data_IF_319403645725
#
_entry.id   IF_319403645725
#
_cell.length_a   1.000
_cell.length_b   1.000
_cell.length_c   1.000
_cell.angle_alpha   90.00
_cell.angle_beta   90.00
_cell.angle_gamma   90.00
#
_symmetry.space_group_name_H-M   'P 1'
#
loop_
_entity.id
_entity.type
_entity.pdbx_description
1 polymer ?
#
# COMPACT_ATOMS: atom_id res chain seq x y z
N UNK A 1 32.66 -10.27 20.50
CA UNK A 1 31.14 -10.16 20.25
C UNK A 1 31.05 -9.77 19.23
N UNK A 2 30.63 -10.79 18.23
CA UNK A 2 30.22 -10.58 16.98
C UNK A 2 28.64 -10.08 17.69
N UNK A 3 28.34 -8.93 16.88
CA UNK A 3 26.85 -8.54 17.39
C UNK A 3 25.98 -9.19 15.56
N UNK A 4 25.68 -10.18 16.10
CA UNK A 4 24.73 -11.28 14.54
C UNK A 4 23.46 -10.12 14.47
N UNK A 5 23.62 -9.19 12.76
CA UNK A 5 22.63 -8.55 12.52
C UNK A 5 21.81 -9.77 11.98
N UNK A 6 21.14 -10.37 12.08
CA UNK A 6 19.54 -10.74 12.34
C UNK A 6 19.00 -9.64 11.51
N UNK A 7 18.71 -9.52 10.22
CA UNK A 7 17.95 -8.95 9.14
C UNK A 7 16.89 -9.54 9.33
N UNK A 8 15.93 -9.24 9.95
CA UNK A 8 14.30 -9.66 10.36
C UNK A 8 13.67 -9.17 9.12
N UNK A 9 13.71 -10.44 7.97
CA UNK A 9 13.09 -10.38 6.56
C UNK A 9 11.34 -9.47 7.55
N UNK A 10 11.21 -8.31 7.08
CA UNK A 10 9.95 -8.35 7.51
C UNK A 10 8.61 -9.58 7.07
N UNK A 11 7.85 -9.59 8.21
CA UNK A 11 6.79 -10.52 7.92
C UNK A 11 5.83 -9.73 6.84
N UNK A 12 5.16 -10.24 5.79
CA UNK A 12 4.00 -10.00 5.02
C UNK A 12 3.06 -10.18 5.93
N UNK A 13 2.02 -9.41 5.99
CA UNK A 13 0.75 -9.19 6.38
C UNK A 13 0.12 -10.42 5.10
N UNK A 14 -0.65 -11.62 5.71
CA UNK A 14 -1.40 -12.22 5.06
C UNK A 14 -3.10 -11.87 4.93
N UNK A 15 -2.97 -11.19 4.48
CA UNK A 15 -5.05 -11.25 4.00
C UNK A 15 -6.12 -11.86 3.29
N UNK A 16 -7.26 -12.01 3.65
CA UNK A 16 -8.56 -12.66 2.91
C UNK A 16 -9.11 -11.62 2.75
N UNK A 17 -9.56 -11.52 1.27
CA UNK A 17 -10.51 -10.69 0.83
C UNK A 17 -11.56 -11.28 0.69
N UNK A 18 -13.02 -10.24 1.03
CA UNK A 18 -13.68 -10.09 0.85
C UNK A 18 -14.99 -9.40 0.18
N UNK A 19 -15.32 -9.16 -1.08
CA UNK A 19 -15.85 -8.17 -1.35
C UNK A 19 -17.16 -8.11 -1.31
N UNK A 20 -18.58 -7.19 -0.89
CA UNK A 20 -19.89 -7.12 -1.18
C UNK A 20 -20.25 -6.30 -2.18
N UNK A 21 -21.10 -6.50 -3.02
CA UNK A 21 -21.40 -5.66 -4.38
C UNK A 21 -20.49 -5.66 -5.95
N UNK A 22 -20.84 -4.81 -6.42
CA UNK A 22 -19.65 -4.74 -7.34
C UNK A 22 -18.30 -3.33 -7.40
N UNK A 23 -17.07 -4.00 -7.27
CA UNK A 23 -16.06 -2.88 -7.02
C UNK A 23 -15.70 -2.70 -8.15
N UNK A 24 -15.98 -3.30 -9.04
CA UNK A 24 -15.55 -2.56 -10.50
C UNK A 24 -14.07 -2.63 -10.33
N UNK A 25 -12.93 -3.96 -9.90
CA UNK A 25 -11.93 -4.00 -9.36
C UNK A 25 -11.22 -3.23 -8.86
N UNK A 26 -12.20 -1.93 -8.44
CA UNK A 26 -11.39 -0.90 -7.03
C UNK A 26 -10.58 -1.67 -6.05
N UNK A 27 -11.01 -2.63 -5.24
CA UNK A 27 -10.55 -3.15 -4.71
C UNK A 27 -8.94 -3.95 -4.69
N UNK A 28 -8.66 -4.21 -6.44
CA UNK A 28 -7.70 -4.72 -6.52
C UNK A 28 -6.55 -3.57 -6.60
N UNK A 29 -7.22 -2.34 -7.21
CA UNK A 29 -6.50 -1.22 -7.15
C UNK A 29 -6.22 -0.52 -6.27
N UNK A 30 -6.85 -0.51 -4.68
CA UNK A 30 -6.85 -0.07 -3.47
C UNK A 30 -5.98 -1.55 -2.64
N UNK A 31 -5.66 -2.16 -3.22
CA UNK A 31 -4.25 -3.04 -2.87
C UNK A 31 -3.02 -2.85 -2.91
N UNK A 32 -3.10 -2.06 -4.76
CA UNK A 32 -2.31 -2.30 -5.22
C UNK A 32 -1.55 -0.63 -4.66
N UNK A 33 -2.41 0.15 -4.16
CA UNK A 33 -2.36 1.27 -3.80
C UNK A 33 -1.62 1.57 -2.49
N UNK A 34 -1.71 0.01 -1.34
CA UNK A 34 -1.70 -0.53 -0.40
C UNK A 34 -0.11 -0.44 -0.51
N UNK A 35 -0.22 -1.57 -1.26
CA UNK A 35 1.62 -1.86 -2.21
C UNK A 35 1.63 -2.94 -1.37
N UNK A 36 3.67 -2.83 -1.16
CA UNK A 36 4.22 -3.88 -0.45
C UNK A 36 3.95 -4.18 1.14
N UNK A 37 4.01 -5.32 1.60
CA UNK A 37 4.12 -5.56 3.14
C UNK A 37 2.79 -6.32 3.14
N UNK A 38 2.24 -6.98 2.17
CA UNK A 38 0.42 -7.59 2.28
C UNK A 38 1.10 -8.95 1.17
N UNK A 39 0.21 -9.70 1.33
CA UNK A 39 0.24 -10.90 0.92
C UNK A 39 -1.42 -11.99 0.91
N UNK A 40 -2.24 -11.83 -0.94
CA UNK A 40 -3.82 -12.38 -0.65
C UNK A 40 -3.36 -13.85 -0.59
N UNK A 41 -4.18 -14.71 0.50
CA UNK A 41 -4.34 -15.95 0.58
C UNK A 41 -6.09 -16.47 0.32
N UNK A 42 -6.66 -17.34 0.15
CA UNK A 42 -7.42 -17.98 -0.44
C UNK A 42 -8.91 -18.47 0.89
N UNK A 43 -8.23 -18.37 2.01
CA UNK A 43 -8.87 -18.51 2.89
C UNK A 43 -8.82 -18.14 4.79
N UNK A 44 -9.94 -17.21 4.90
CA UNK A 44 -9.84 -16.54 6.32
C UNK A 44 -8.89 -17.52 7.74
N UNK A 45 -8.52 -18.23 7.40
CA UNK A 45 -7.80 -19.12 8.45
C UNK A 45 -6.34 -19.35 8.32
N UNK A 46 -5.64 -18.72 6.62
CA UNK A 46 -4.87 -18.41 6.81
C UNK A 46 -4.28 -17.14 6.54
N UNK A 47 -5.77 -16.48 7.04
CA UNK A 47 -5.01 -14.81 7.08
C UNK A 47 -4.72 -14.23 8.53
N UNK A 48 -3.93 -13.51 8.44
CA UNK A 48 -4.12 -12.78 9.59
C UNK A 48 -4.93 -11.78 9.85
N UNK A 49 -5.20 -11.15 9.03
CA UNK A 49 -6.15 -10.13 8.68
C UNK A 49 -7.59 -9.99 7.83
N UNK A 50 -8.62 -10.16 8.01
CA UNK A 50 -9.27 -9.55 6.94
C UNK A 50 -9.64 -8.19 6.16
N UNK A 51 -9.51 -8.28 4.78
CA UNK A 51 -9.73 -6.84 4.02
C UNK A 51 -11.01 -6.72 3.27
N UNK A 52 -12.27 -6.60 4.10
CA UNK A 52 -13.45 -6.29 3.64
C UNK A 52 -13.99 -5.12 2.52
N UNK A 53 -13.84 -5.35 1.72
CA UNK A 53 -14.68 -4.37 0.85
C UNK A 53 -15.96 -4.04 0.55
N UNK A 54 -16.79 -2.76 0.77
CA UNK A 54 -17.87 -3.04 0.80
C UNK A 54 -18.75 -1.62 -0.12
N UNK A 55 -19.15 -2.33 -1.28
CA UNK A 55 -20.02 -0.69 -2.27
C UNK A 55 -21.06 -0.47 -1.49
N UNK A 56 -21.44 0.65 -1.37
CA UNK A 56 -22.51 1.84 -1.09
C UNK A 56 -23.40 1.44 -2.82
N UNK A 57 -24.19 0.51 -2.78
CA UNK A 57 -24.99 0.48 -3.78
C UNK A 57 -26.62 1.12 -3.69
N UNK A 58 -27.08 1.11 -2.72
CA UNK A 58 -28.38 1.27 -1.92
C UNK A 58 -28.20 2.50 -1.24
N UNK A 59 -28.26 2.26 -0.03
CA UNK A 59 -27.81 2.87 1.14
C UNK A 59 -26.57 2.47 2.48
N UNK A 60 -25.54 3.47 2.57
CA UNK A 60 -24.58 2.96 3.25
C UNK A 60 -24.84 2.34 4.36
N UNK A 61 -26.17 2.44 5.76
CA UNK A 61 -26.48 1.25 6.39
C UNK A 61 -26.72 0.11 6.10
N UNK A 62 -27.61 -0.02 4.85
CA UNK A 62 -27.97 -1.47 4.69
C UNK A 62 -27.01 -1.93 3.71
N UNK A 63 -26.10 -1.38 3.13
CA UNK A 63 -25.13 -2.28 2.39
C UNK A 63 -23.88 -2.90 3.57
N UNK A 64 -23.45 -1.65 4.42
CA UNK A 64 -22.82 -2.11 5.86
C UNK A 64 -23.12 -3.08 6.48
N UNK A 65 -24.55 -2.77 6.88
CA UNK A 65 -24.83 -4.33 7.71
C UNK A 65 -24.81 -5.47 6.80
N UNK A 66 -25.42 -5.66 5.85
CA UNK A 66 -24.93 -6.65 4.98
C UNK A 66 -23.29 -7.32 4.62
N UNK A 67 -22.48 -6.48 4.97
CA UNK A 67 -20.93 -6.39 4.81
C UNK A 67 -20.74 -7.02 6.03
N UNK A 68 -21.20 -6.58 6.73
CA UNK A 68 -20.79 -7.21 8.15
C UNK A 68 -21.20 -8.88 8.54
N UNK A 69 -22.37 -8.95 7.86
CA UNK A 69 -22.95 -11.08 8.20
C UNK A 69 -22.20 -11.19 7.16
N UNK A 70 -21.70 -10.88 6.02
CA UNK A 70 -20.95 -11.87 5.61
C UNK A 70 -19.51 -12.26 5.60
N UNK A 71 -19.01 -11.32 6.61
CA UNK A 71 -17.58 -11.17 7.44
C UNK A 71 -17.72 -12.17 8.63
N UNK A 72 -16.27 -13.67 7.80
CA UNK A 72 -16.44 -14.95 9.06
C UNK A 72 -16.01 -13.86 10.39
N UNK A 73 -16.26 -14.30 11.44
CA UNK A 73 -15.72 -14.45 12.77
C UNK A 73 -14.46 -14.39 13.09
N UNK A 74 -13.63 -14.29 14.06
CA UNK A 74 -12.75 -14.68 15.19
C UNK A 74 -10.86 -14.36 14.24
N UNK A 75 -11.13 -13.10 13.36
CA UNK A 75 -10.11 -12.26 12.82
C UNK A 75 -10.48 -10.76 13.05
N UNK A 76 -9.41 -10.21 13.39
CA UNK A 76 -9.67 -8.65 12.82
C UNK A 76 -9.84 -8.27 11.33
N UNK A 77 -11.00 -6.85 11.48
CA UNK A 77 -10.87 -6.42 9.62
C UNK A 77 -10.97 -5.44 9.76
N UNK A 78 -10.33 -5.17 8.53
CA UNK A 78 -10.57 -3.96 7.96
C UNK A 78 -11.34 -3.46 7.31
N UNK A 79 -12.15 -2.76 7.36
CA UNK A 79 -13.57 -2.53 6.54
C UNK A 79 -13.67 -1.17 5.03
N UNK A 80 -13.14 -1.56 4.29
CA UNK A 80 -12.84 -0.48 3.02
C UNK A 80 -14.35 -0.20 2.60
N UNK A 81 -14.85 1.08 2.45
CA UNK A 81 -16.56 1.32 2.30
C UNK A 81 -15.97 1.70 0.76
N UNK A 82 -16.35 1.10 -0.26
CA UNK A 82 -16.70 1.82 -1.55
C UNK A 82 -17.44 2.98 -2.18
N UNK A 83 -17.46 4.19 -2.03
CA UNK A 83 -18.82 5.10 -2.53
C UNK A 83 -18.49 5.37 -3.62
N UNK A 84 -19.47 5.17 -4.69
CA UNK A 84 -19.61 5.38 -6.02
C UNK A 84 -20.13 6.62 -6.35
N UNK A 85 -18.66 7.30 -6.21
CA UNK A 85 -18.75 8.90 -6.61
C UNK A 85 -18.33 9.84 -7.60
N UNK A 86 -18.80 10.26 -8.23
CA UNK A 86 -17.46 11.17 -10.06
C UNK A 86 -17.03 12.18 -9.36
N UNK A 87 -17.00 12.80 -8.43
CA UNK A 87 -16.33 13.50 -7.78
C UNK A 87 -15.56 13.44 -6.68
N UNK A 88 -13.99 13.63 -6.89
CA UNK A 88 -12.74 13.19 -5.89
C UNK A 88 -12.97 14.53 -4.84
N UNK A 89 -13.66 15.58 -5.18
CA UNK A 89 -13.78 16.28 -3.88
C UNK A 89 -15.13 16.13 -3.16
N UNK A 90 -15.43 15.00 -3.28
CA UNK A 90 -16.68 14.90 -1.90
C UNK A 90 -16.68 14.58 -0.63
N UNK A 91 -17.05 14.74 0.15
CA UNK A 91 -16.91 14.33 1.38
C UNK A 91 -18.31 13.60 1.71
N UNK A 92 -17.70 12.05 1.83
CA UNK A 92 -18.43 11.07 2.91
C UNK A 92 -18.70 11.50 4.09
N UNK A 93 -20.02 10.90 4.59
CA UNK A 93 -20.12 10.65 6.06
C UNK A 93 -19.83 9.11 6.67
N UNK A 94 -18.80 9.36 7.61
CA UNK A 94 -17.79 8.53 8.17
C UNK A 94 -18.69 6.90 8.97
N UNK A 95 -18.54 6.41 8.17
CA UNK A 95 -19.05 4.94 8.09
C UNK A 95 -18.70 4.06 9.29
N UNK A 96 -17.40 4.45 9.81
CA UNK A 96 -17.48 3.93 11.32
C UNK A 96 -18.53 3.51 12.50
N UNK A 97 -19.39 4.76 12.12
CA UNK A 97 -20.59 4.72 13.01
C UNK A 97 -21.44 3.79 12.57
N UNK A 98 -21.66 3.54 11.58
CA UNK A 98 -22.45 2.33 11.49
C UNK A 98 -21.93 0.72 11.35
N UNK A 99 -20.77 0.56 11.61
CA UNK A 99 -20.16 -0.32 12.05
C UNK A 99 -20.68 -0.67 13.63
N UNK A 100 -21.24 -2.04 14.18
CA UNK A 100 -21.57 -2.43 15.06
C UNK A 100 -20.90 -3.68 15.65
N UNK A 101 -19.49 -3.94 15.07
CA UNK A 101 -18.84 -5.61 15.01
C UNK A 101 -17.37 -4.85 15.84
N UNK A 102 -17.31 -5.31 16.50
CA UNK A 102 -16.08 -5.16 18.09
C UNK A 102 -14.30 -5.61 17.11
N UNK A 103 -14.92 -6.86 16.34
CA UNK A 103 -13.64 -7.03 15.48
C UNK A 103 -13.49 -6.43 14.09
N UNK A 104 -13.91 -5.10 14.07
CA UNK A 104 -13.73 -4.48 12.74
C UNK A 104 -12.88 -3.05 13.76
N UNK A 105 -11.36 -3.47 13.18
CA UNK A 105 -10.43 -2.55 14.25
C UNK A 105 -10.08 -0.97 13.54
N UNK A 106 -10.68 -0.95 11.86
CA UNK A 106 -10.89 0.60 11.28
C UNK A 106 -11.59 0.28 9.88
N UNK A 107 -12.44 0.83 10.03
CA UNK A 107 -12.99 1.51 9.16
C UNK A 107 -12.35 2.74 8.00
N UNK A 108 -12.21 2.43 7.13
CA UNK A 108 -11.92 3.84 5.78
C UNK A 108 -12.86 3.84 4.92
N UNK A 109 -13.52 5.17 4.32
CA UNK A 109 -14.53 5.81 3.41
C UNK A 109 -13.32 6.00 2.45
N UNK A 110 -13.70 5.29 1.12
CA UNK A 110 -12.97 5.30 -0.15
C UNK A 110 -13.90 5.53 -1.71
N UNK A 111 -13.60 6.36 -2.64
CA UNK A 111 -14.51 7.18 -3.74
C UNK A 111 -14.09 6.19 -5.05
N UNK A 112 -14.76 5.95 -5.67
CA UNK A 112 -14.72 5.18 -6.93
C UNK A 112 -15.70 5.39 -7.64
N UNK A 113 -15.48 5.38 -9.43
CA UNK A 113 -16.03 5.73 -10.46
C UNK A 113 -15.56 5.09 -11.80
N UNK A 114 -16.31 3.86 -12.11
CA UNK A 114 -16.27 3.47 -13.67
C UNK A 114 -15.67 4.33 -15.16
N UNK A 115 -16.21 5.84 -14.88
CA UNK A 115 -15.69 6.69 -15.87
C UNK A 115 -14.16 7.33 -15.88
N UNK A 116 -14.08 6.93 -14.67
CA UNK A 116 -13.01 7.44 -13.94
C UNK A 116 -11.84 6.19 -14.02
N UNK A 117 -11.69 5.08 -14.19
CA UNK A 117 -11.23 4.00 -14.20
C UNK A 117 -11.17 2.78 -13.07
N UNK A 118 -12.49 3.48 -12.01
CA UNK A 118 -12.06 2.50 -10.88
C UNK A 118 -12.21 3.54 -10.04
N UNK A 119 -11.29 3.14 -8.77
CA UNK A 119 -10.27 3.39 -7.55
C UNK A 119 -10.14 5.25 -7.48
N UNK A 120 -10.48 6.04 -7.22
CA UNK A 120 -9.99 7.94 -7.64
C UNK A 120 -8.78 7.97 -7.04
N UNK A 121 -8.29 8.75 -7.59
CA UNK A 121 -6.93 9.15 -7.02
C UNK A 121 -7.21 10.42 -6.49
N UNK A 122 -7.95 10.62 -5.46
CA UNK A 122 -8.44 11.84 -4.09
C UNK A 122 -7.60 12.07 -2.96
N UNK A 123 -7.77 12.97 -2.01
CA UNK A 123 -7.49 13.05 -0.72
C UNK A 123 -7.94 12.11 0.14
N UNK A 124 -8.92 12.00 -0.04
CA UNK A 124 -9.51 10.58 0.64
C UNK A 124 -9.17 9.47 0.61
N UNK A 125 -8.78 8.53 -0.45
CA UNK A 125 -8.50 7.27 -0.94
C UNK A 125 -6.96 6.92 -0.71
N UNK A 126 -6.11 8.29 -0.51
CA UNK A 126 -4.66 8.36 -0.22
C UNK A 126 -4.63 8.19 1.82
N UNK A 127 -5.57 8.76 1.98
CA UNK A 127 -5.66 9.04 3.65
C UNK A 127 -6.10 7.54 3.95
N UNK A 128 -7.18 7.20 3.60
CA UNK A 128 -7.71 5.43 3.62
C UNK A 128 -6.04 4.55 3.93
N UNK A 129 -5.56 4.50 2.46
CA UNK A 129 -4.28 3.84 2.14
C UNK A 129 -3.10 4.36 3.77
N UNK A 130 -3.15 5.44 3.95
CA UNK A 130 -2.19 5.98 5.71
C UNK A 130 -2.32 5.60 6.37
N UNK A 131 -3.75 5.50 6.79
CA UNK A 131 -4.72 4.68 8.56
C UNK A 131 -4.36 3.48 8.25
N UNK A 132 -4.96 2.66 7.24
CA UNK A 132 -4.74 1.04 7.06
C UNK A 132 -3.01 0.94 7.84
N UNK A 133 -2.25 1.51 6.80
CA UNK A 133 -0.79 1.11 6.93
C UNK A 133 -0.36 1.75 8.58
N UNK A 134 -0.86 2.72 9.05
CA UNK A 134 -0.48 3.25 10.31
C UNK A 134 -1.38 2.32 11.31
N UNK A 135 -2.04 1.66 11.32
CA UNK A 135 -3.16 0.68 11.99
C UNK A 135 -2.64 -0.32 12.67
N UNK A 136 -1.84 -1.29 10.87
CA UNK A 136 -1.59 -2.40 10.40
C UNK A 136 -0.32 -2.72 10.96
N UNK A 137 0.43 -0.85 11.38
CA UNK A 137 2.20 -1.22 11.38
C UNK A 137 3.17 -1.15 10.27
N UNK A 138 2.68 -1.10 9.50
CA UNK A 138 3.27 -1.61 7.87
C UNK A 138 3.92 -0.16 7.50
N UNK A 139 5.35 -0.33 7.73
CA UNK A 139 5.91 0.40 6.82
C UNK A 139 6.56 0.24 5.65
N UNK A 140 6.14 1.48 4.58
CA UNK A 140 6.57 0.91 2.95
C UNK A 140 8.33 0.84 3.00
N UNK A 141 8.86 -0.58 2.56
CA UNK A 141 9.98 -0.78 2.12
C UNK A 141 10.33 0.10 1.43
N UNK A 142 11.45 1.12 2.22
CA UNK A 142 11.26 2.45 2.13
C UNK A 142 11.91 2.66 0.51
N UNK A 143 11.62 3.84 0.27
CA UNK A 143 12.31 5.32 -1.25
C UNK A 143 13.52 5.07 -0.51
N UNK A 144 14.44 5.29 0.99
CA UNK A 144 15.34 5.23 1.73
C UNK A 144 16.30 4.48 0.72
N UNK A 145 15.95 3.17 1.02
CA UNK A 145 16.53 2.34 0.43
C UNK A 145 17.28 2.10 -1.06
N UNK A 146 16.20 2.42 -2.03
CA UNK A 146 16.61 2.84 -3.58
C UNK A 146 17.08 4.18 -3.48
N UNK A 147 17.30 5.14 -2.23
CA UNK A 147 17.77 6.41 -2.41
C UNK A 147 19.55 6.08 -2.36
N UNK A 148 19.83 5.30 -1.54
CA UNK A 148 20.60 4.93 -0.75
C UNK A 148 21.61 4.37 -1.83
N UNK A 149 21.08 2.69 -2.80
CA UNK A 149 21.45 2.48 -3.47
C UNK A 149 21.86 3.35 -5.31
N UNK A 150 21.00 4.50 -5.45
CA UNK A 150 21.50 5.14 -6.38
C UNK A 150 22.51 6.35 -5.72
N UNK A 151 22.96 6.49 -4.77
CA UNK A 151 23.73 7.20 -4.14
C UNK A 151 25.11 6.17 -4.20
N UNK A 152 25.28 5.19 -4.09
CA UNK A 152 26.47 4.58 -4.15
C UNK A 152 26.60 4.55 -5.34
N UNK A 153 25.73 4.22 -6.04
CA UNK A 153 25.67 4.19 -8.28
C UNK A 153 26.70 5.42 -8.25
N UNK A 154 25.77 6.24 -8.11
CA UNK A 154 26.33 7.60 -8.41
C UNK A 154 27.44 7.62 -7.95
N UNK A 155 28.48 7.72 -7.01
CA UNK A 155 29.82 7.82 -6.30
C UNK A 155 30.97 6.82 -7.26
N UNK A 156 30.17 5.62 -7.37
CA UNK A 156 30.80 4.92 -8.00
C UNK A 156 31.13 5.64 -9.67
N UNK A 157 30.17 5.81 -10.01
CA UNK A 157 30.08 6.42 -11.24
C UNK A 157 31.34 7.65 -11.47
N UNK A 158 31.26 8.14 -10.14
CA UNK A 158 32.52 9.76 -10.58
C UNK A 158 34.07 8.75 -10.28
N UNK A 159 33.94 8.00 -9.14
CA UNK A 159 35.38 7.60 -9.30
C UNK A 159 35.83 6.97 -10.53
N UNK A 160 35.43 6.59 -10.98
CA UNK A 160 35.55 5.19 -12.71
C UNK A 160 36.13 6.86 -13.28
N UNK A 161 34.84 7.94 -13.42
CA UNK A 161 35.57 8.81 -14.54
C UNK A 161 36.37 9.71 -14.51
N UNK A 162 36.48 9.98 -12.84
CA UNK A 162 38.30 10.73 -11.96
C UNK A 162 39.49 9.40 -12.68
N UNK A 163 39.06 8.37 -12.10
CA UNK A 163 40.43 7.17 -12.57
C UNK A 163 40.64 7.30 -14.08
N UNK A 164 39.59 6.89 -15.41
CA UNK A 164 40.22 7.34 -16.11
C UNK A 164 41.01 8.59 -17.12
N UNK A 165 40.33 9.75 -16.57
CA UNK A 165 40.41 11.06 -16.73
C UNK A 165 42.21 10.88 -16.48
N UNK A 166 42.43 10.56 -14.79
CA UNK A 166 43.94 10.51 -14.80
C UNK A 166 44.52 9.59 -15.15
N UNK A 167 44.64 8.40 -15.51
CA UNK A 167 44.98 7.63 -16.60
C UNK A 167 45.39 7.77 -18.13
N UNK A 168 44.49 8.97 -18.28
CA UNK A 168 44.61 9.57 -19.80
C UNK A 168 45.42 10.53 -20.06
N UNK A 169 45.68 11.42 -18.42
CA UNK A 169 46.67 12.75 -18.44
C UNK A 169 47.47 12.00 -18.40
N UNK A 170 48.26 10.91 -17.25
CA UNK A 170 49.34 10.36 -17.04
C UNK A 170 50.22 9.48 -18.63
N UNK A 171 48.93 9.38 -19.14
CA UNK A 171 49.56 8.90 -20.71
C UNK A 171 50.18 9.81 -21.49
N UNK A 172 49.10 11.32 -21.75
CA UNK A 172 49.64 12.36 -22.08
C UNK A 172 51.68 13.30 -21.75
N UNK A 173 51.53 13.31 -20.51
CA UNK A 173 52.37 13.43 -19.60
C UNK A 173 53.50 12.51 -19.97
N UNK A 174 53.38 11.44 -19.83
CA UNK A 174 54.49 10.47 -20.65
C UNK A 174 54.48 10.98 -21.83
N UNK A 175 54.13 11.18 -22.88
CA UNK A 175 54.50 10.99 -24.52
C UNK A 175 54.93 12.77 -24.29
N UNK A 176 54.45 13.57 -23.70
CA UNK A 176 55.61 14.78 -23.78
C UNK A 176 56.67 14.87 -22.97
N UNK A 177 56.88 14.66 -22.53
CA UNK A 177 58.39 14.57 -21.24
C UNK A 177 59.11 13.49 -21.58
N UNK A 178 59.11 12.29 -22.84
CA UNK A 178 59.99 11.38 -22.90
C UNK A 178 60.64 11.77 -24.14
#
# INVERSE_FOLDING_TARGET
MFIHDHREVPRLMKYYNITTGNTMDSHIQFMQQLGGGFTEVMSPEQSDIIMAFCTIVSRAGTDIEAAQQQIPEGKDVILVVLHHYFNPDCTVPDSSRLVTRSDVILTVDCLFHESKGGLLNCPLNEEAVKEIRKKLDIHPETKDQMDSVWRIFSVCCRIVVILAIGTVLKKIISEKYA
#
